data_IF_049395840103
#
_entry.id   IF_049395840103
#
_cell.length_a   1.000
_cell.length_b   1.000
_cell.length_c   1.000
_cell.angle_alpha   90.00
_cell.angle_beta   90.00
_cell.angle_gamma   90.00
#
_symmetry.space_group_name_H-M   'P 1'
#
loop_
_entity.id
_entity.type
_entity.pdbx_description
1 polymer ?
#
# COMPACT_ATOMS: atom_id res chain seq x y z
N UNK A 1 19.68 -9.13 0.26
CA UNK A 1 19.63 -8.11 0.51
C UNK A 1 19.85 -6.97 -0.35
N UNK A 2 20.27 -6.63 -1.67
CA UNK A 2 20.83 -6.29 -2.46
C UNK A 2 19.00 -5.32 -3.25
N UNK A 3 17.47 -6.55 -3.04
CA UNK A 3 16.62 -6.28 -4.06
C UNK A 3 15.62 -5.15 -3.14
N UNK A 4 15.63 -5.11 -2.14
CA UNK A 4 14.65 -4.32 -0.70
C UNK A 4 15.84 -3.03 -0.43
N UNK A 5 16.80 -3.23 -0.19
CA UNK A 5 17.41 -2.16 0.56
C UNK A 5 16.86 -0.51 -0.32
N UNK A 6 17.07 -0.62 -1.32
CA UNK A 6 16.98 0.37 -2.57
C UNK A 6 15.67 1.31 -2.39
N UNK A 7 14.88 -0.15 -1.75
CA UNK A 7 13.23 0.48 -1.78
C UNK A 7 12.85 1.37 -0.66
N UNK A 8 13.37 0.53 0.04
CA UNK A 8 13.77 1.63 1.32
C UNK A 8 14.13 2.44 1.96
N UNK A 9 15.48 2.91 1.07
CA UNK A 9 16.18 4.28 1.18
C UNK A 9 15.43 5.02 -0.04
N UNK A 10 14.70 4.82 -0.54
CA UNK A 10 13.76 5.68 -1.23
C UNK A 10 12.42 5.85 -0.65
N UNK A 11 11.83 4.78 -0.57
CA UNK A 11 10.94 5.35 0.67
C UNK A 11 11.32 6.54 1.91
N UNK A 12 11.94 6.22 2.40
CA UNK A 12 12.76 6.94 3.60
C UNK A 12 13.10 8.52 2.81
N UNK A 13 13.27 8.55 1.13
CA UNK A 13 13.81 9.92 1.20
C UNK A 13 12.77 10.79 0.46
N UNK A 14 11.08 9.84 0.47
CA UNK A 14 9.98 10.58 -0.09
C UNK A 14 9.63 11.14 1.08
N UNK A 15 9.74 10.88 2.99
CA UNK A 15 9.35 11.24 4.02
C UNK A 15 8.16 10.46 4.82
N UNK A 16 7.92 11.71 5.58
CA UNK A 16 6.85 10.15 6.53
C UNK A 16 5.65 10.21 5.79
N UNK A 17 5.15 10.08 5.25
CA UNK A 17 3.88 9.92 4.41
C UNK A 17 3.89 8.51 3.73
N UNK A 18 5.60 7.58 3.55
CA UNK A 18 5.60 6.76 3.39
C UNK A 18 6.19 5.55 4.62
N UNK A 19 5.39 4.44 4.29
CA UNK A 19 6.11 3.57 5.66
C UNK A 19 6.35 2.49 4.86
N UNK A 20 7.74 1.96 5.46
CA UNK A 20 8.25 0.86 4.73
C UNK A 20 8.50 -0.35 5.75
N UNK A 21 8.14 -1.19 5.31
CA UNK A 21 7.84 -2.61 5.96
C UNK A 21 8.60 -3.72 5.42
N UNK A 22 9.54 -4.38 5.28
CA UNK A 22 10.68 -5.50 4.83
C UNK A 22 10.24 -7.02 5.82
N UNK A 23 9.46 -7.98 5.47
CA UNK A 23 8.58 -9.48 5.75
C UNK A 23 9.38 -10.22 5.35
N UNK A 24 10.49 -11.17 5.95
CA UNK A 24 10.89 -12.16 5.49
C UNK A 24 10.30 -13.20 5.86
N UNK A 25 10.32 -14.44 4.63
CA UNK A 25 9.66 -15.29 5.49
C UNK A 25 7.97 -15.55 5.76
N UNK A 26 7.02 -15.05 5.76
CA UNK A 26 5.84 -14.28 5.79
C UNK A 26 4.86 -15.15 5.54
N UNK A 27 4.14 -16.01 6.19
CA UNK A 27 2.87 -16.63 6.00
C UNK A 27 1.97 -16.17 5.18
N UNK A 28 1.30 -17.00 4.45
CA UNK A 28 0.52 -16.13 3.56
C UNK A 28 0.40 -15.83 1.85
N UNK A 29 2.17 -15.21 2.20
CA UNK A 29 2.53 -14.46 0.97
C UNK A 29 2.02 -13.44 0.39
N UNK A 30 1.48 -12.94 -0.26
CA UNK A 30 0.83 -11.74 -0.77
C UNK A 30 -0.34 -11.28 0.63
N UNK A 31 -1.61 -12.73 0.26
CA UNK A 31 -2.55 -12.47 1.03
C UNK A 31 -2.65 -11.88 2.57
N UNK A 32 -1.41 -12.99 3.44
CA UNK A 32 -0.73 -12.74 4.29
C UNK A 32 -0.13 -11.11 4.84
N UNK A 33 1.07 -10.45 3.74
CA UNK A 33 1.43 -9.24 3.69
C UNK A 33 0.26 -8.23 3.44
N UNK A 34 -0.90 -8.39 2.89
CA UNK A 34 -1.87 -7.59 2.88
C UNK A 34 -2.50 -7.17 4.38
N UNK A 35 -3.05 -8.59 5.07
CA UNK A 35 -3.56 -8.50 6.28
C UNK A 35 -2.76 -7.88 7.44
N UNK A 36 -1.03 -7.95 6.86
CA UNK A 36 -0.37 -7.04 8.20
C UNK A 36 -0.84 -5.77 7.58
N UNK A 37 -0.54 -4.94 6.34
CA UNK A 37 -0.54 -3.86 6.27
C UNK A 37 -1.87 -3.04 6.38
N UNK A 38 -3.37 -4.20 6.30
CA UNK A 38 -4.39 -3.44 7.40
C UNK A 38 -4.02 -2.69 8.43
N UNK A 39 -3.15 -3.81 9.49
CA UNK A 39 -3.29 -3.07 10.74
C UNK A 39 -2.10 -1.76 11.11
N UNK A 40 -0.95 -1.91 9.98
CA UNK A 40 -0.60 -0.82 9.86
C UNK A 40 -0.74 0.52 9.00
N UNK A 41 -2.09 0.29 8.50
CA UNK A 41 -2.87 1.25 7.99
C UNK A 41 -3.20 2.77 8.76
N UNK A 42 -3.61 3.78 8.27
CA UNK A 42 -4.48 5.01 9.47
C UNK A 42 -5.34 4.29 9.66
N UNK A 43 -5.91 4.48 11.27
CA UNK A 43 -7.00 3.94 11.84
C UNK A 43 -8.35 4.89 11.41
N UNK A 44 -7.93 5.98 10.94
CA UNK A 44 -9.37 6.92 10.19
C UNK A 44 -9.36 6.20 8.95
N UNK A 45 -8.54 5.67 8.33
CA UNK A 45 -8.87 5.33 6.91
C UNK A 45 -10.14 4.36 6.66
N UNK A 46 -11.28 4.80 5.64
CA UNK A 46 -12.35 4.38 5.15
C UNK A 46 -12.40 3.15 4.06
N UNK A 47 -11.01 3.99 3.37
CA UNK A 47 -11.06 2.80 1.75
C UNK A 47 -9.63 3.18 1.84
N UNK A 48 -9.51 1.50 1.41
CA UNK A 48 -8.07 0.86 1.91
C UNK A 48 -8.13 0.68 -0.12
N UNK A 49 -6.80 1.21 -0.74
CA UNK A 49 -6.40 1.10 -2.07
C UNK A 49 -5.02 0.00 -2.28
N UNK A 50 -5.18 -1.15 -2.70
CA UNK A 50 -4.40 -1.99 -2.97
C UNK A 50 -3.55 -1.88 -4.12
N UNK A 51 -2.04 -1.25 -4.61
CA UNK A 51 -1.46 -1.24 -5.80
C UNK A 51 -0.34 -2.69 -5.95
N UNK A 52 -0.67 -2.86 -7.34
CA UNK A 52 0.72 -4.37 -7.24
C UNK A 52 2.07 -3.26 -7.62
N UNK A 53 3.05 -3.90 -7.24
CA UNK A 53 4.47 -3.06 -7.69
C UNK A 53 4.54 -2.69 -9.51
N UNK A 54 4.16 -4.01 -10.31
CA UNK A 54 4.26 -3.96 -11.63
C UNK A 54 3.14 -2.30 -12.05
N UNK A 55 2.75 -2.14 -11.34
CA UNK A 55 0.94 -1.00 -11.67
C UNK A 55 1.46 0.23 -11.56
N UNK A 56 1.62 1.32 -12.60
CA UNK A 56 1.39 2.53 -12.80
C UNK A 56 0.06 2.82 -12.73
N UNK A 57 -0.47 3.97 -11.79
CA UNK A 57 -1.45 4.69 -11.42
C UNK A 57 -1.55 6.06 -12.65
N UNK A 58 -2.81 6.31 -12.75
CA UNK A 58 -2.82 7.86 -13.18
C UNK A 58 -3.35 8.93 -12.00
N UNK A 59 -2.69 9.77 -12.65
CA UNK A 59 -2.83 10.50 -11.65
C UNK A 59 -4.23 11.22 -10.43
N UNK A 60 -5.70 11.32 -11.47
CA UNK A 60 -6.74 11.45 -10.95
C UNK A 60 -7.24 10.12 -10.02
N UNK A 61 -7.19 9.03 -10.38
CA UNK A 61 -7.06 7.20 -9.96
C UNK A 61 -8.49 7.43 -9.14
N UNK A 62 -7.57 7.73 -7.84
CA UNK A 62 -8.46 7.97 -6.48
C UNK A 62 -9.56 8.66 -6.54
N UNK A 63 -9.65 9.88 -7.15
CA UNK A 63 -10.39 11.54 -7.49
C UNK A 63 -11.74 10.10 -8.32
N UNK A 64 -11.45 9.16 -9.07
CA UNK A 64 -12.63 8.99 -9.75
C UNK A 64 -13.12 7.87 -9.34
N UNK A 65 -12.37 6.90 -8.40
CA UNK A 65 -13.00 5.61 -8.07
C UNK A 65 -13.32 5.89 -6.70
N UNK A 66 -13.13 6.75 -6.19
CA UNK A 66 -13.98 6.77 -4.41
C UNK A 66 -15.76 6.53 -4.40
N UNK A 67 -15.89 7.77 -5.67
CA UNK A 67 -17.13 7.90 -5.24
C UNK A 67 -18.38 6.94 -6.02
N UNK A 68 -17.96 5.91 -6.29
CA UNK A 68 -18.21 4.55 -6.45
C UNK A 68 -18.79 3.85 -5.30
N UNK A 69 -17.90 4.12 -4.19
CA UNK A 69 -18.35 3.34 -2.69
C UNK A 69 -19.35 3.87 -2.10
N UNK A 70 -19.81 5.50 -2.32
CA UNK A 70 -20.77 6.21 -2.12
C UNK A 70 -22.22 5.63 -2.86
N UNK A 71 -22.21 4.80 -3.90
CA UNK A 71 -23.47 4.27 -4.08
C UNK A 71 -23.88 2.79 -3.50
N UNK A 72 -25.23 2.23 -2.80
CA UNK A 72 -25.08 1.29 -2.28
C UNK A 72 -25.78 0.81 -3.48
N UNK A 73 -25.80 -1.10 -3.86
CA UNK A 73 -26.26 -1.87 -4.22
C UNK A 73 -27.70 -1.67 -4.41
#
# INVERSE_FOLDING_TARGET
PQVWEPVRDYCARLGPRFRFFHLENWPGFKAGALNFGLEKTAEDAEIIAVIDSDYQIEPNWLKTLVPYFDKPD
#
